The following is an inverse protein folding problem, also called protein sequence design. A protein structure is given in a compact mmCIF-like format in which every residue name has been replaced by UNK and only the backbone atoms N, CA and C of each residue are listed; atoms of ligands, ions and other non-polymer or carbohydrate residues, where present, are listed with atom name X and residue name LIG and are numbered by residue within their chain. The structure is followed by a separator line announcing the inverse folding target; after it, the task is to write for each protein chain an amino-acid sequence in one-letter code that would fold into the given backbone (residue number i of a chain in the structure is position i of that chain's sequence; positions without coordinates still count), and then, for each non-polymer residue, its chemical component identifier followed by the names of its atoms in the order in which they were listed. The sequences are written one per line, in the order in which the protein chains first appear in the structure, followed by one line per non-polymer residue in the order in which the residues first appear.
data_IF_951199603797
#
_entry.id   IF_951199603797
#
_cell.length_a   1.000
_cell.length_b   1.000
_cell.length_c   1.000
_cell.angle_alpha   90.00
_cell.angle_beta   90.00
_cell.angle_gamma   90.00
#
_symmetry.space_group_name_H-M   'P 1'
#
loop_
_entity.id
_entity.type
_entity.pdbx_description
1 polymer ?
#
# COMPACT_ATOMS: atom_id res chain seq x y z
N UNK A 1 -10.08 47.40 21.79
CA UNK A 1 -10.48 46.39 22.23
C UNK A 1 -9.71 44.97 21.35
N UNK A 2 -8.76 45.14 21.05
CA UNK A 2 -7.99 44.16 20.54
C UNK A 2 -8.25 42.42 20.72
N UNK A 3 -9.11 41.55 19.95
CA UNK A 3 -9.26 40.35 20.29
C UNK A 3 -8.20 39.55 19.17
N UNK A 4 -6.85 38.50 20.51
CA UNK A 4 -6.43 38.10 19.86
C UNK A 4 -7.02 36.55 19.17
N UNK A 5 -7.27 36.02 18.42
CA UNK A 5 -7.61 35.17 17.51
C UNK A 5 -6.60 33.79 18.16
N UNK A 6 -6.60 33.30 18.72
CA UNK A 6 -5.85 32.14 19.33
C UNK A 6 -5.91 31.11 17.97
N UNK A 7 -5.07 30.79 17.28
CA UNK A 7 -5.46 29.82 16.09
C UNK A 7 -4.75 28.45 17.09
N UNK A 8 -5.87 27.47 17.18
CA UNK A 8 -5.42 26.65 17.96
C UNK A 8 -5.39 25.38 16.81
N UNK A 9 -4.15 25.01 17.01
CA UNK A 9 -3.32 23.52 16.00
C UNK A 9 -4.65 22.64 15.93
N UNK A 10 -5.37 22.82 14.25
CA UNK A 10 -6.39 21.35 14.28
C UNK A 10 -5.77 20.28 14.20
N UNK A 11 -4.44 19.75 14.33
CA UNK A 11 -4.13 18.18 14.36
C UNK A 11 -3.67 17.81 15.81
N UNK A 12 -5.37 17.55 16.55
CA UNK A 12 -5.24 16.93 17.65
C UNK A 12 -5.10 15.30 17.35
N UNK A 13 -4.02 15.05 17.75
CA UNK A 13 -3.49 13.69 17.70
C UNK A 13 -4.23 13.27 19.12
N UNK A 14 -5.28 12.08 18.36
CA UNK A 14 -5.60 11.46 19.17
C UNK A 14 -4.95 10.60 19.45
N UNK A 15 -4.59 9.81 20.46
CA UNK A 15 -3.82 8.50 20.85
C UNK A 15 -4.80 7.74 21.34
N UNK A 16 -5.25 6.62 21.17
CA UNK A 16 -6.23 5.72 21.42
C UNK A 16 -5.52 4.38 22.10
N UNK A 17 -6.05 4.47 23.37
CA UNK A 17 -5.11 2.97 24.12
C UNK A 17 -6.70 1.53 23.54
N UNK A 18 -5.82 1.06 22.62
CA UNK A 18 -6.78 0.13 22.04
C UNK A 18 -5.88 -0.89 22.36
N UNK A 19 -6.40 -2.17 23.15
CA UNK A 19 -6.04 -3.12 24.23
C UNK A 19 -4.30 -3.83 23.89
N UNK A 20 -4.49 -4.06 24.94
CA UNK A 20 -2.65 -5.03 24.63
C UNK A 20 -2.29 -5.98 24.18
N UNK A 21 -3.40 -6.69 23.01
CA UNK A 21 -3.50 -7.69 22.24
C UNK A 21 -2.80 -7.57 21.18
N UNK A 22 -1.26 -7.94 20.75
CA UNK A 22 -0.88 -8.34 20.02
C UNK A 22 -1.11 -8.62 18.61
N UNK A 23 -1.92 -8.42 17.91
CA UNK A 23 -2.57 -8.76 16.65
C UNK A 23 -2.04 -8.31 15.35
N UNK A 24 -1.30 -8.65 15.32
CA UNK A 24 0.03 -8.82 14.10
C UNK A 24 0.09 -9.81 13.53
N UNK A 25 0.65 -10.11 12.18
CA UNK A 25 0.71 -11.87 11.56
C UNK A 25 2.50 -12.06 11.83
N UNK A 26 3.09 -10.53 12.45
CA UNK A 26 4.40 -11.03 13.07
C UNK A 26 4.67 -10.93 14.50
N UNK A 27 5.99 -11.52 14.86
CA UNK A 27 6.45 -11.32 16.02
C UNK A 27 6.57 -9.84 16.61
N UNK A 28 6.10 -9.35 17.85
CA UNK A 28 6.42 -8.62 18.33
C UNK A 28 7.95 -8.26 19.01
N UNK A 29 8.63 -7.11 18.56
CA UNK A 29 9.99 -7.01 18.86
C UNK A 29 10.16 -6.32 20.08
N UNK A 30 10.95 -6.84 21.52
CA UNK A 30 11.49 -5.93 22.08
C UNK A 30 12.36 -5.08 22.36
N UNK A 31 13.12 -4.82 21.05
CA UNK A 31 13.50 -3.06 20.56
C UNK A 31 12.96 -2.30 20.11
N UNK A 32 11.96 -2.03 20.09
CA UNK A 32 10.91 -1.20 19.80
C UNK A 32 9.75 -0.94 20.55
N UNK A 33 9.32 0.47 20.61
CA UNK A 33 8.32 0.88 21.01
C UNK A 33 7.31 1.06 20.16
N UNK A 34 5.76 0.37 20.00
CA UNK A 34 4.68 0.55 19.24
C UNK A 34 3.39 1.09 19.66
N UNK A 35 2.80 2.24 19.24
CA UNK A 35 1.69 3.02 19.96
C UNK A 35 0.88 2.65 18.27
N UNK A 36 -0.48 2.48 18.66
CA UNK A 36 -1.59 2.73 17.56
C UNK A 36 -1.56 4.62 17.30
N UNK A 37 -1.93 4.65 16.57
CA UNK A 37 -2.41 6.16 16.48
C UNK A 37 -3.19 6.61 15.29
N UNK A 38 -3.74 8.01 15.07
CA UNK A 38 -4.69 8.14 13.87
C UNK A 38 -4.27 9.52 13.32
N UNK A 39 -4.77 10.26 12.11
CA UNK A 39 -4.21 11.16 11.56
C UNK A 39 -5.07 11.52 10.56
N UNK A 40 -5.83 12.77 9.88
CA UNK A 40 -6.40 12.85 8.63
C UNK A 40 -5.38 13.08 7.00
N UNK A 41 -5.67 12.33 6.33
CA UNK A 41 -6.13 13.22 5.15
C UNK A 41 -6.59 14.64 4.76
N UNK A 42 -6.02 15.01 3.46
CA UNK A 42 -7.11 16.01 2.92
C UNK A 42 -8.35 16.36 2.90
N UNK A 43 -8.54 15.00 2.86
CA UNK A 43 -10.17 14.61 2.03
C UNK A 43 -10.67 14.59 3.54
N UNK A 44 -10.19 14.72 4.61
CA UNK A 44 -10.82 14.71 5.85
C UNK A 44 -11.11 12.96 6.55
N UNK A 45 -10.63 12.35 5.23
CA UNK A 45 -10.84 11.03 5.88
C UNK A 45 -9.77 10.27 7.21
N UNK A 46 -9.97 9.61 7.90
CA UNK A 46 -9.05 9.72 9.00
C UNK A 46 -8.32 8.22 8.78
N UNK A 47 -6.88 7.98 8.86
CA UNK A 47 -6.53 6.99 8.53
C UNK A 47 -5.58 6.40 9.97
N UNK A 48 -5.71 5.00 10.35
CA UNK A 48 -5.54 4.53 11.21
C UNK A 48 -4.20 3.78 10.92
N UNK A 49 -2.89 4.13 11.88
CA UNK A 49 -1.64 3.57 11.77
C UNK A 49 -0.78 2.94 13.13
N UNK A 50 0.11 2.29 12.58
CA UNK A 50 0.82 1.72 13.58
C UNK A 50 2.20 2.40 13.66
N UNK A 51 2.93 3.25 14.76
CA UNK A 51 3.52 3.71 15.04
C UNK A 51 5.48 3.01 15.78
N UNK A 52 5.67 2.59 14.93
CA UNK A 52 7.19 2.17 15.99
C UNK A 52 8.10 3.08 15.92
N UNK A 53 9.18 2.92 17.15
CA UNK A 53 9.81 4.14 17.72
C UNK A 53 11.14 3.08 18.08
N UNK A 54 12.31 3.43 17.30
CA UNK A 54 13.25 2.16 18.02
C UNK A 54 13.44 2.94 20.12
N UNK A 55 13.89 1.61 20.26
CA UNK A 55 14.47 2.45 22.03
C UNK A 55 15.69 2.86 22.00
N UNK A 56 15.56 3.53 23.54
CA UNK A 56 16.93 3.78 23.54
C UNK A 56 17.49 5.38 22.79
N UNK A 57 16.70 5.91 21.48
CA UNK A 57 17.53 6.78 20.42
C UNK A 57 17.33 8.10 21.44
N UNK A 58 18.43 9.02 21.07
CA UNK A 58 17.78 10.45 21.28
C UNK A 58 17.89 11.43 20.29
N UNK A 59 17.23 12.26 20.21
CA UNK A 59 17.75 13.31 19.15
C UNK A 59 16.32 13.14 17.68
N UNK A 60 16.72 13.85 16.99
CA UNK A 60 15.58 13.42 15.46
C UNK A 60 15.78 12.10 15.02
N UNK A 61 15.38 11.51 14.57
CA UNK A 61 15.53 10.26 13.44
C UNK A 61 15.36 10.68 12.53
N UNK A 62 15.78 9.95 11.00
CA UNK A 62 14.61 9.64 10.23
C UNK A 62 13.82 9.06 10.22
N UNK A 63 12.90 8.88 9.40
CA UNK A 63 11.46 8.56 9.22
C UNK A 63 10.94 7.58 7.74
N UNK A 64 10.32 7.20 8.15
CA UNK A 64 9.65 6.18 6.88
C UNK A 64 8.42 5.75 7.16
N UNK A 65 6.89 6.22 5.91
CA UNK A 65 5.54 5.85 6.14
C UNK A 65 6.15 4.50 4.91
N UNK A 66 4.95 3.21 5.42
CA UNK A 66 4.90 2.44 4.59
C UNK A 66 3.44 2.00 4.77
N UNK A 67 2.96 1.48 3.62
CA UNK A 67 1.77 0.99 3.27
C UNK A 67 1.65 -0.01 2.13
N UNK A 68 1.04 -0.83 2.28
CA UNK A 68 1.05 -2.25 0.96
C UNK A 68 1.00 -3.89 1.48
N UNK A 69 0.36 -4.91 1.09
CA UNK A 69 -0.05 -4.99 -0.07
C UNK A 69 -1.90 -4.66 -0.17
N UNK A 70 -1.81 -4.33 -1.72
CA UNK A 70 -3.35 -4.17 -2.12
C UNK A 70 -3.99 -4.91 -1.41
N UNK A 71 -5.18 -4.43 -0.66
CA UNK A 71 -6.40 -5.10 -0.01
C UNK A 71 -5.61 -5.54 1.66
N UNK A 72 -4.54 -5.23 1.80
CA UNK A 72 -3.59 -5.77 2.99
C UNK A 72 -3.87 -4.64 4.33
N UNK A 73 -3.88 -5.22 5.56
CA UNK A 73 -3.74 -4.01 6.52
C UNK A 73 -2.14 -4.16 7.09
N UNK A 74 -2.19 -2.57 7.99
CA UNK A 74 -1.15 -2.44 8.67
C UNK A 74 -0.49 -3.63 9.47
N UNK A 75 -1.17 -4.20 9.82
CA UNK A 75 -0.88 -5.51 11.10
C UNK A 75 -0.67 -6.89 10.14
N UNK A 76 -0.74 -6.56 8.91
CA UNK A 76 0.48 -7.59 7.85
C UNK A 76 1.97 -7.11 7.75
N UNK A 77 2.25 -7.40 6.01
CA UNK A 77 3.21 -7.04 5.57
C UNK A 77 4.33 -5.22 5.79
N UNK A 78 3.32 -4.77 5.42
CA UNK A 78 3.75 -2.95 5.83
C UNK A 78 4.15 -2.88 7.77
N UNK A 79 3.66 -3.69 8.16
CA UNK A 79 3.84 -3.71 9.64
C UNK A 79 5.40 -4.09 9.84
N UNK A 80 5.49 -5.14 9.44
CA UNK A 80 6.92 -5.86 9.20
C UNK A 80 7.94 -5.38 8.86
N UNK A 81 7.53 -4.83 7.06
CA UNK A 81 8.68 -3.59 6.95
C UNK A 81 9.25 -3.18 8.43
N UNK A 82 7.39 -2.01 8.55
CA UNK A 82 7.66 -1.18 9.98
C UNK A 82 8.73 -1.40 11.14
N UNK A 83 8.31 -2.60 11.69
CA UNK A 83 8.63 -2.93 12.50
C UNK A 83 10.29 -3.41 12.62
N UNK A 84 10.74 -3.84 11.64
CA UNK A 84 11.94 -4.58 11.27
C UNK A 84 13.06 -3.05 11.37
N UNK A 85 12.18 -2.09 10.11
CA UNK A 85 12.94 -1.01 10.20
C UNK A 85 13.13 0.06 11.49
N UNK A 86 12.59 -0.06 12.38
CA UNK A 86 12.37 0.41 13.28
C UNK A 86 13.19 0.04 13.98
N UNK A 87 13.58 -1.45 14.34
CA UNK A 87 14.72 -1.88 14.93
C UNK A 87 16.15 -1.62 14.39
N UNK A 88 16.62 -1.25 12.77
CA UNK A 88 17.14 -0.48 12.15
C UNK A 88 17.32 1.17 12.85
N UNK A 89 16.68 1.91 13.24
CA UNK A 89 17.03 2.79 13.98
C UNK A 89 15.89 3.86 13.12
N UNK A 90 15.02 3.84 12.33
CA UNK A 90 13.83 4.46 11.56
C UNK A 90 12.80 4.91 12.77
N UNK A 91 12.21 5.93 12.87
CA UNK A 91 10.83 6.13 13.17
C UNK A 91 9.91 5.86 12.55
N UNK A 92 9.35 4.59 12.01
CA UNK A 92 8.19 4.12 11.23
C UNK A 92 6.78 3.72 11.48
N UNK A 93 5.65 4.13 10.31
CA UNK A 93 4.57 4.31 10.44
C UNK A 93 3.75 3.14 9.37
N UNK A 94 3.32 2.29 9.93
CA UNK A 94 2.84 1.18 8.75
C UNK A 94 0.73 1.96 8.88
N UNK A 95 0.65 2.21 8.11
CA UNK A 95 -0.81 2.91 7.87
C UNK A 95 -1.82 1.85 7.11
N UNK A 96 -3.40 1.80 7.64
CA UNK A 96 -4.01 1.24 6.42
C UNK A 96 -4.37 2.20 5.64
N UNK A 97 -4.99 2.28 4.13
CA UNK A 97 -4.95 3.19 3.32
C UNK A 97 -6.73 3.39 3.99
N UNK A 98 -6.90 4.65 3.35
CA UNK A 98 -8.60 4.88 3.01
C UNK A 98 -9.10 3.80 2.95
N UNK A 99 -10.50 3.66 3.43
CA UNK A 99 -11.41 2.92 3.56
C UNK A 99 -11.39 1.39 3.71
N UNK A 100 -10.24 1.14 4.34
CA UNK A 100 -9.50 -0.33 4.45
C UNK A 100 -9.49 -0.31 5.94
N UNK A 101 -8.88 -1.44 6.40
CA UNK A 101 -8.70 -1.71 8.07
C UNK A 101 -9.73 -0.83 8.47
N UNK A 102 -8.85 -0.33 9.85
CA UNK A 102 -9.36 0.33 10.85
C UNK A 102 -9.12 1.97 10.14
N UNK A 103 -8.97 2.00 8.68
CA UNK A 103 -8.87 3.72 8.18
C UNK A 103 -10.51 3.67 7.90
N UNK A 104 -10.85 5.19 8.35
CA UNK A 104 -11.91 5.60 7.97
C UNK A 104 -12.50 5.68 6.36
N UNK A 105 -13.83 6.43 6.26
CA UNK A 105 -14.00 6.48 4.86
C UNK A 105 -15.29 5.47 4.58
N UNK A 106 -16.25 6.17 3.87
CA UNK A 106 -17.28 4.98 3.29
C UNK A 106 -17.79 5.18 1.84
N UNK A 107 -17.68 4.36 1.52
CA UNK A 107 -18.41 3.14 1.44
C UNK A 107 -17.08 2.20 1.56
N UNK A 108 -16.96 1.51 2.73
CA UNK A 108 -15.94 0.45 2.46
C UNK A 108 -15.45 -0.46 1.74
N UNK A 109 -14.39 -1.15 1.64
CA UNK A 109 -13.68 -1.84 0.79
C UNK A 109 -13.63 -1.18 -0.92
N UNK A 110 -13.18 -0.06 -0.64
CA UNK A 110 -13.14 0.47 -2.07
C UNK A 110 -11.01 1.34 -1.58
N UNK A 111 -11.05 1.13 -2.84
CA UNK A 111 -9.75 1.32 -3.33
C UNK A 111 -9.97 3.12 -4.67
N UNK A 112 -8.68 4.14 -4.08
CA UNK A 112 -9.12 5.04 -5.29
C UNK A 112 -7.92 5.44 -5.20
N UNK A 113 -7.32 5.02 -6.58
CA UNK A 113 -5.30 6.12 -6.88
C UNK A 113 -4.65 7.06 -6.61
N UNK A 114 -6.27 8.28 -6.55
CA UNK A 114 -5.80 9.67 -6.27
C UNK A 114 -5.78 9.31 -4.83
N UNK A 115 -6.78 9.14 -4.17
CA UNK A 115 -7.40 9.22 -2.51
C UNK A 115 -5.87 8.03 -1.61
N UNK A 116 -5.43 7.20 -2.17
CA UNK A 116 -4.53 6.28 -1.59
C UNK A 116 -2.79 6.62 -1.73
N UNK A 117 -2.89 7.47 -2.83
CA UNK A 117 -1.88 8.31 -3.11
C UNK A 117 -1.51 9.31 -1.84
N UNK A 118 -2.67 10.39 -1.82
CA UNK A 118 -2.47 11.19 -1.17
C UNK A 118 -2.70 10.74 0.63
N UNK A 119 -2.96 9.20 0.42
CA UNK A 119 -2.89 8.95 2.48
C UNK A 119 -0.81 8.89 2.80
N UNK A 120 -0.88 8.26 1.51
CA UNK A 120 1.21 8.58 1.66
C UNK A 120 1.60 10.08 2.18
N UNK A 121 1.09 11.05 1.13
CA UNK A 121 1.47 12.45 1.80
C UNK A 121 0.99 12.82 3.44
N UNK A 122 -0.31 12.22 3.56
CA UNK A 122 -1.10 12.43 5.17
C UNK A 122 0.10 11.71 6.02
N UNK A 123 0.55 10.66 5.65
CA UNK A 123 1.33 9.63 6.46
C UNK A 123 3.05 10.81 6.78
N UNK A 124 2.78 11.57 5.23
CA UNK A 124 4.30 12.20 5.71
C UNK A 124 4.18 13.30 6.54
N UNK A 125 2.55 14.19 6.79
CA UNK A 125 2.53 15.22 7.52
C UNK A 125 2.44 14.73 8.62
N UNK A 126 2.04 13.60 9.33
CA UNK A 126 1.90 13.05 10.30
C UNK A 126 3.32 13.18 11.16
N UNK A 127 3.88 12.30 10.27
CA UNK A 127 5.62 12.35 10.37
C UNK A 127 6.85 13.56 10.66
N UNK A 128 6.29 14.35 9.78
CA UNK A 128 7.39 15.66 10.06
C UNK A 128 6.65 16.66 10.70
N UNK A 129 5.28 16.41 11.80
CA UNK A 129 4.77 16.89 12.74
C UNK A 129 5.45 16.05 14.45
N UNK A 130 5.81 15.02 14.05
CA UNK A 130 6.03 14.09 15.40
C UNK A 130 7.97 14.76 16.15
N UNK A 131 7.69 15.11 17.28
CA UNK A 131 8.71 15.69 17.83
C UNK A 131 10.35 15.25 17.87
N UNK A 132 9.88 13.67 17.30
CA UNK A 132 11.36 13.02 17.47
C UNK A 132 11.71 12.56 16.02
N UNK A 133 11.19 13.35 14.60
CA UNK A 133 11.59 12.94 13.35
C UNK A 133 12.37 13.91 12.88
N UNK A 134 13.20 13.91 12.41
CA UNK A 134 13.79 15.00 11.24
C UNK A 134 12.70 15.35 10.34
N UNK A 135 12.04 16.41 10.15
CA UNK A 135 11.23 16.40 8.88
C UNK A 135 11.92 16.64 7.34
N UNK A 136 12.87 16.67 7.56
CA UNK A 136 14.26 16.92 6.73
C UNK A 136 14.68 15.60 5.72
N UNK A 137 14.20 14.39 6.87
CA UNK A 137 14.62 13.43 6.75
C UNK A 137 13.66 11.85 6.56
N UNK A 138 12.71 12.28 5.34
CA UNK A 138 11.44 11.20 5.51
C UNK A 138 11.67 10.45 4.18
N UNK A 139 11.17 9.23 3.83
CA UNK A 139 11.14 8.42 3.08
C UNK A 139 9.69 7.24 3.26
N UNK A 140 9.23 6.73 2.06
CA UNK A 140 8.22 6.24 1.85
C UNK A 140 8.78 4.49 1.19
N UNK A 141 7.98 4.15 1.69
CA UNK A 141 8.09 2.49 1.16
C UNK A 141 6.62 1.74 0.81
N UNK A 142 6.28 1.72 -0.51
CA UNK A 142 5.34 1.27 -1.15
C UNK A 142 5.14 -0.37 -1.09
N UNK A 143 4.43 -1.55 -1.18
CA UNK A 143 4.58 -2.90 -1.25
C UNK A 143 3.43 -3.19 -1.88
N UNK A 144 3.61 -4.38 -2.97
CA UNK A 144 2.77 -4.49 -4.11
C UNK A 144 1.84 -3.37 -4.46
N UNK A 145 0.92 -3.93 -4.59
CA UNK A 145 0.05 -1.91 -5.29
C UNK A 145 -0.14 -1.23 -4.52
N UNK A 146 0.41 -0.73 -3.64
CA UNK A 146 0.75 0.49 -2.81
C UNK A 146 1.60 1.06 -3.20
N UNK A 147 2.69 0.32 -4.10
CA UNK A 147 4.04 1.04 -4.95
C UNK A 147 3.77 1.76 -5.68
N UNK A 148 2.65 1.60 -6.26
CA UNK A 148 2.22 2.88 -7.31
C UNK A 148 2.02 4.36 -6.87
N UNK A 149 0.93 3.85 -5.84
CA UNK A 149 0.82 5.18 -5.06
C UNK A 149 2.08 5.77 -4.58
N UNK A 150 2.77 5.13 -3.88
CA UNK A 150 3.87 5.79 -3.17
C UNK A 150 5.06 6.53 -4.08
N UNK A 151 5.33 5.73 -5.47
CA UNK A 151 5.31 6.28 -6.61
C UNK A 151 4.81 7.56 -7.23
N UNK A 152 3.63 7.73 -6.84
CA UNK A 152 2.94 8.84 -7.34
C UNK A 152 2.46 10.21 -6.63
N UNK A 153 3.04 9.37 -5.00
CA UNK A 153 2.89 10.64 -4.18
C UNK A 153 4.33 11.32 -4.08
N UNK A 154 5.58 10.41 -3.98
CA UNK A 154 7.08 10.85 -4.26
C UNK A 154 7.02 11.97 -5.81
N UNK A 155 6.58 11.55 -6.80
CA UNK A 155 6.31 12.59 -7.69
C UNK A 155 5.58 13.83 -7.54
N UNK A 156 4.91 14.06 -6.60
CA UNK A 156 4.10 15.27 -6.54
C UNK A 156 4.15 16.05 -5.03
N UNK A 157 5.53 15.56 -4.39
CA UNK A 157 5.60 15.70 -3.23
C UNK A 157 6.95 15.58 -2.83
N UNK A 158 7.62 16.74 -2.48
CA UNK A 158 9.23 17.15 -2.82
C UNK A 158 9.66 17.17 -0.95
N UNK A 159 8.69 16.56 -0.14
CA UNK A 159 8.84 16.07 1.39
C UNK A 159 9.49 14.91 1.62
N UNK A 160 9.30 13.82 0.45
CA UNK A 160 9.36 12.32 0.49
C UNK A 160 11.02 12.33 -0.28
N UNK A 161 11.92 12.19 0.44
CA UNK A 161 13.17 12.54 -0.05
C UNK A 161 13.56 11.40 -0.43
N UNK A 162 13.75 9.85 -0.18
CA UNK A 162 13.23 8.80 -0.88
C UNK A 162 12.34 7.98 -0.76
N UNK A 163 12.25 7.03 -2.16
CA UNK A 163 11.38 5.84 -2.03
C UNK A 163 11.76 4.55 -2.23
N UNK A 164 11.38 3.60 -1.95
CA UNK A 164 11.31 2.05 -2.24
C UNK A 164 10.61 1.58 -2.25
N UNK A 165 10.34 0.72 -3.47
CA UNK A 165 9.11 -0.09 -2.96
C UNK A 165 9.74 -1.90 -3.27
N UNK A 166 8.79 -2.86 -2.86
CA UNK A 166 8.89 -3.83 -2.65
C UNK A 166 7.89 -4.86 -3.35
N UNK A 167 8.04 -5.80 -4.65
CA UNK A 167 7.37 -6.56 -5.58
C UNK A 167 6.07 -5.80 -5.77
N UNK A 168 6.39 -4.35 -6.41
CA UNK A 168 5.49 -3.54 -7.25
C UNK A 168 4.50 -4.14 -8.18
N UNK A 169 3.07 -3.64 -8.04
CA UNK A 169 2.08 -3.38 -8.90
C UNK A 169 2.20 -1.79 -9.67
N UNK A 170 1.27 -1.59 -10.51
CA UNK A 170 1.02 -0.60 -11.52
C UNK A 170 -0.77 -1.06 -11.69
N UNK A 171 -1.13 -0.76 -10.46
CA UNK A 171 -2.44 -1.06 -10.14
C UNK A 171 -3.85 -0.69 -11.34
N UNK A 172 -3.55 0.74 -11.86
CA UNK A 172 -4.08 1.30 -13.20
C UNK A 172 -3.88 0.46 -14.29
N UNK A 173 -2.42 -0.30 -14.80
CA UNK A 173 -2.25 -0.79 -15.73
C UNK A 173 -3.21 -2.14 -15.63
N UNK A 174 -2.40 -2.68 -14.34
CA UNK A 174 -3.67 -4.18 -13.63
C UNK A 174 -4.93 -4.36 -13.68
N UNK A 175 -5.44 -3.40 -13.36
CA UNK A 175 -7.02 -3.03 -13.20
C UNK A 175 -7.49 -2.84 -14.78
N UNK A 176 -6.81 -1.97 -15.34
CA UNK A 176 -7.21 -1.62 -16.83
C UNK A 176 -7.50 -2.64 -18.37
N UNK A 177 -6.15 -2.92 -17.69
CA UNK A 177 -5.36 -3.90 -19.33
C UNK A 177 -5.42 -5.18 -18.40
N UNK A 178 -5.38 -5.58 -17.07
CA UNK A 178 -5.09 -7.18 -17.29
C UNK A 178 -3.48 -7.57 -17.14
N UNK A 179 -3.64 -8.47 -17.00
CA UNK A 179 -1.92 -9.10 -16.41
C UNK A 179 -1.08 -9.25 -18.00
N UNK A 180 -0.41 -8.42 -17.93
CA UNK A 180 0.75 -8.52 -18.94
C UNK A 180 0.03 -7.66 -20.22
N UNK A 181 -0.87 -6.87 -19.98
CA UNK A 181 -1.78 -5.95 -20.68
C UNK A 181 -2.44 -6.73 -21.50
N UNK A 182 -3.16 -8.55 -20.94
CA UNK A 182 -3.72 -9.30 -21.56
C UNK A 182 -4.88 -9.19 -22.20
N UNK A 183 -6.05 -8.00 -21.68
CA UNK A 183 -6.84 -7.89 -22.14
C UNK A 183 -7.37 -6.99 -23.41
N UNK A 184 -7.93 -7.62 -24.44
CA UNK A 184 -8.77 -7.10 -25.80
C UNK A 184 -9.06 -5.52 -25.85
N UNK A 185 -9.20 -5.23 -26.70
CA UNK A 185 -9.86 -3.99 -26.52
C UNK A 185 -11.66 -4.31 -26.25
N UNK A 186 -11.78 -4.99 -27.04
CA UNK A 186 -13.74 -5.63 -26.42
C UNK A 186 -13.62 -6.06 -25.23
N UNK A 187 -12.91 -6.63 -24.39
CA UNK A 187 -13.36 -7.07 -23.04
C UNK A 187 -13.07 -5.68 -22.13
N UNK A 188 -11.69 -5.04 -22.44
CA UNK A 188 -12.11 -3.36 -21.55
C UNK A 188 -13.40 -2.66 -21.73
N UNK A 189 -13.81 -2.67 -22.94
CA UNK A 189 -15.38 -2.00 -22.93
C UNK A 189 -16.21 -2.53 -22.60
N UNK A 190 -16.18 -3.93 -22.43
CA UNK A 190 -17.11 -4.96 -21.82
C UNK A 190 -17.09 -4.75 -19.93
N UNK A 191 -15.79 -4.23 -19.45
CA UNK A 191 -15.76 -3.92 -18.14
C UNK A 191 -15.68 -2.75 -18.20
N UNK A 192 -16.11 -1.70 -18.82
CA UNK A 192 -16.87 -0.56 -18.70
C UNK A 192 -17.66 -0.53 -18.82
N UNK A 193 -18.67 -1.31 -19.74
CA UNK A 193 -20.12 -1.52 -19.65
C UNK A 193 -20.46 -1.91 -18.58
N UNK A 194 -20.45 -3.15 -17.78
CA UNK A 194 -20.26 -3.59 -16.96
C UNK A 194 -20.13 -2.69 -15.39
N UNK A 195 -19.00 -1.82 -15.44
CA UNK A 195 -18.64 -1.13 -14.47
C UNK A 195 -20.02 0.36 -14.33
N UNK A 196 -20.64 0.39 -15.61
CA UNK A 196 -21.00 1.46 -15.46
C UNK A 196 -23.01 1.14 -15.41
N UNK A 197 -23.05 0.19 -15.46
CA UNK A 197 -24.36 -0.86 -15.18
C UNK A 197 -24.01 -0.84 -14.05
N UNK A 198 -22.99 -1.55 -13.12
CA UNK A 198 -23.31 -1.46 -11.79
C UNK A 198 -23.10 -0.37 -10.96
N UNK A 199 -22.93 0.88 -11.35
CA UNK A 199 -23.02 2.31 -10.77
C UNK A 199 -24.93 2.76 -10.46
N UNK A 200 -25.47 1.88 -11.75
CA UNK A 200 -26.81 2.31 -11.55
C UNK A 200 -27.39 1.09 -10.49
N UNK A 201 -26.86 -0.36 -10.84
CA UNK A 201 -27.61 -1.02 -9.00
C UNK A 201 -26.64 -0.72 -8.16
N UNK A 202 -26.31 0.07 -8.22
CA UNK A 202 -25.64 0.56 -6.53
C UNK A 202 -26.22 1.76 -6.32
N UNK A 203 -26.76 1.96 -7.03
CA UNK A 203 -27.39 3.57 -6.81
C UNK A 203 -29.11 3.57 -6.19
N UNK A 204 -29.85 2.10 -7.01
CA UNK A 204 -30.99 2.23 -7.35
C UNK A 204 -31.23 1.23 -5.76
N UNK A 205 -30.56 0.58 -5.56
CA UNK A 205 -30.02 -0.27 -4.30
C UNK A 205 -29.68 0.50 -2.81
N UNK A 206 -29.12 1.81 -3.41
CA UNK A 206 -28.26 2.54 -1.91
C UNK A 206 -27.50 1.90 -1.23
N UNK A 207 -27.11 0.30 -2.23
CA UNK A 207 -25.90 0.14 -1.23
C UNK A 207 -24.93 -0.43 -2.35
N UNK A 208 -23.29 -0.37 -2.26
CA UNK A 208 -22.20 -0.91 -3.32
C UNK A 208 -22.38 -2.39 -3.52
N UNK A 209 -22.59 -2.99 -4.82
CA UNK A 209 -22.09 -4.58 -4.87
C UNK A 209 -20.82 -4.70 -4.44
N UNK A 210 -20.63 -5.57 -4.09
CA UNK A 210 -19.16 -6.92 -3.90
C UNK A 210 -18.36 -7.07 -5.30
N UNK A 211 -17.20 -6.56 -5.36
CA UNK A 211 -16.74 -7.94 -6.63
C UNK A 211 -15.43 -7.12 -6.42
N UNK A 212 -14.74 -7.82 -8.11
CA UNK A 212 -12.59 -7.79 -8.01
C UNK A 212 -12.21 -6.65 -8.49
N UNK A 213 -11.27 -6.20 -7.97
CA UNK A 213 -10.86 -5.19 -8.66
C UNK A 213 -10.08 -5.80 -9.79
N UNK A 214 -9.65 -6.76 -10.06
CA UNK A 214 -9.60 -6.96 -12.04
C UNK A 214 -10.17 -7.53 -12.08
N UNK A 215 -11.07 -7.39 -13.18
CA UNK A 215 -12.37 -8.22 -13.86
C UNK A 215 -12.05 -9.00 -14.16
N UNK A 216 -12.13 -10.14 -13.78
CA UNK A 216 -12.31 -11.77 -14.49
C UNK A 216 -12.77 -12.15 -15.64
N UNK A 217 -12.63 -12.74 -16.70
CA UNK A 217 -13.11 -13.50 -17.83
C UNK A 217 -13.66 -15.16 -17.15
N UNK A 218 -14.47 -15.77 -18.17
CA UNK A 218 -14.85 -16.96 -18.28
C UNK A 218 -13.96 -17.61 -19.54
N UNK A 219 -14.07 -18.36 -19.70
CA UNK A 219 -13.87 -19.15 -20.71
C UNK A 219 -14.34 -19.01 -22.46
N UNK A 220 -15.64 -18.33 -21.61
CA UNK A 220 -16.95 -18.20 -22.56
C UNK A 220 -16.65 -16.23 -22.88
N UNK A 221 -15.61 -15.63 -22.14
CA UNK A 221 -15.81 -14.46 -22.67
C UNK A 221 -16.93 -13.08 -21.95
N UNK A 222 -17.39 -13.94 -21.06
CA UNK A 222 -18.10 -13.61 -19.75
C UNK A 222 -17.48 -12.95 -18.44
N UNK A 223 -18.05 -11.81 -18.12
CA UNK A 223 -17.81 -11.14 -16.83
C UNK A 223 -18.07 -12.02 -15.96
N UNK A 224 -17.20 -12.36 -14.47
CA UNK A 224 -16.75 -12.98 -13.41
C UNK A 224 -17.44 -12.65 -12.82
N UNK A 225 -18.55 -12.56 -11.89
CA UNK A 225 -19.17 -11.66 -10.82
C UNK A 225 -18.34 -12.74 -9.56
N UNK A 226 -18.18 -11.66 -8.35
CA UNK A 226 -18.03 -12.82 -6.98
C UNK A 226 -17.75 -11.62 -5.85
N UNK A 227 -17.77 -12.50 -4.75
CA UNK A 227 -18.05 -11.58 -3.58
C UNK A 227 -16.56 -11.81 -2.44
N UNK A 228 -15.38 -12.56 -3.43
CA UNK A 228 -14.54 -12.90 -2.55
C UNK A 228 -13.42 -12.48 -3.63
N UNK A 229 -12.22 -11.45 -3.06
CA UNK A 229 -10.83 -11.13 -3.95
C UNK A 229 -10.05 -12.97 -3.82
N UNK A 230 -10.17 -13.63 -3.06
CA UNK A 230 -9.44 -14.72 -3.00
C UNK A 230 -10.37 -16.05 -2.39
N UNK A 231 -10.67 -17.57 -3.18
CA UNK A 231 -11.59 -18.40 -2.50
C UNK A 231 -11.38 -18.82 -1.34
N UNK A 232 -12.69 -19.57 -0.55
CA UNK A 232 -12.05 -20.40 0.99
C UNK A 232 -11.50 -21.49 0.76
N UNK A 233 -11.96 -22.25 -0.72
CA UNK A 233 -11.13 -23.46 -0.88
C UNK A 233 -10.08 -23.15 -1.75
N UNK A 234 -8.71 -23.75 -1.87
CA UNK A 234 -7.89 -23.68 -2.92
C UNK A 234 -8.43 -24.78 -4.36
N UNK A 235 -8.65 -24.02 -5.02
CA UNK A 235 -8.95 -25.20 -6.41
C UNK A 235 -7.85 -26.31 -6.73
N UNK A 236 -7.99 -27.42 -6.74
CA UNK A 236 -6.72 -28.57 -6.79
C UNK A 236 -5.80 -28.19 -8.15
N UNK A 237 -6.76 -27.38 -9.47
CA UNK A 237 -5.83 -26.84 -10.59
C UNK A 237 -6.09 -25.07 -10.75
N UNK A 238 -5.38 -24.56 -9.39
CA UNK A 238 -5.20 -23.22 -9.19
C UNK A 238 -4.01 -22.68 -9.99
N UNK A 239 -3.63 -21.70 -10.63
CA UNK A 239 -2.14 -21.55 -10.90
C UNK A 239 -1.45 -21.53 -9.92
N UNK A 240 -0.37 -21.32 -10.05
CA UNK A 240 1.09 -20.69 -8.64
C UNK A 240 1.27 -19.51 -8.50
N UNK A 241 0.58 -18.17 -9.10
CA UNK A 241 0.23 -16.73 -8.58
C UNK A 241 -0.71 -16.94 -7.34
N UNK A 242 -2.20 -17.74 -7.99
CA UNK A 242 -3.24 -17.65 -7.27
C UNK A 242 -3.27 -18.89 -6.13
N UNK A 243 -2.41 -19.48 -5.87
CA UNK A 243 -2.21 -20.80 -4.83
C UNK A 243 -0.88 -19.65 -3.92
N UNK A 244 -0.01 -19.15 -4.34
CA UNK A 244 0.65 -17.96 -3.35
C UNK A 244 0.12 -17.24 -2.96
N UNK A 245 -0.87 -16.39 -3.37
CA UNK A 245 -1.71 -15.53 -3.12
C UNK A 245 -2.98 -15.87 -1.47
N UNK A 246 -3.31 -17.32 -2.46
CA UNK A 246 -4.09 -17.99 -1.40
C UNK A 246 -3.18 -18.56 0.24
N UNK A 247 -2.28 -19.33 -0.10
CA UNK A 247 -1.74 -19.24 1.45
C UNK A 247 -0.77 -18.16 1.55
N UNK A 248 -1.00 -17.28 1.31
CA UNK A 248 -0.52 -15.72 2.40
C UNK A 248 -1.63 -15.51 2.70
N UNK A 249 -2.64 -15.17 2.13
CA UNK A 249 -4.17 -14.60 2.93
C UNK A 249 -5.18 -15.45 3.50
N UNK A 250 -5.41 -16.58 3.27
CA UNK A 250 -6.26 -17.48 3.41
C UNK A 250 -5.40 -18.24 4.54
N UNK A 251 -4.51 -18.44 4.54
CA UNK A 251 -3.54 -19.77 5.47
C UNK A 251 -3.20 -18.92 6.84
N UNK A 252 -3.14 -19.77 7.85
CA UNK A 252 -2.65 -18.89 9.25
C UNK A 252 -0.93 -18.12 9.07
N UNK A 253 -0.53 -18.03 7.57
CA UNK A 253 1.12 -17.72 7.18
C UNK A 253 0.81 -16.15 7.62
N UNK A 254 -0.20 -15.24 6.92
CA UNK A 254 -0.79 -13.81 6.74
C UNK A 254 -2.19 -13.59 7.05
N UNK A 255 -3.05 -14.66 7.22
CA UNK A 255 -4.32 -14.19 7.24
C UNK A 255 -4.99 -13.06 8.72
N UNK A 256 -5.74 -12.06 8.13
CA UNK A 256 -6.08 -11.03 8.73
C UNK A 256 -7.59 -11.03 8.58
N UNK A 257 -8.42 -10.73 10.13
CA UNK A 257 -9.83 -10.47 9.60
C UNK A 257 -10.19 -9.17 9.20
N UNK A 258 -9.49 -8.19 8.92
CA UNK A 258 -9.67 -6.79 8.71
C UNK A 258 -9.03 -6.98 7.20
N UNK A 259 -8.37 -7.74 6.59
CA UNK A 259 -8.06 -7.43 5.32
C UNK A 259 -9.06 -8.13 4.25
N UNK A 260 -8.92 -7.58 3.51
CA UNK A 260 -10.09 -7.66 2.46
C UNK A 260 -9.70 -8.87 1.60
N UNK A 261 -8.45 -8.95 1.41
CA UNK A 261 -7.84 -9.97 0.30
C UNK A 261 -7.88 -11.70 1.13
N UNK A 262 -8.35 -11.43 2.51
CA UNK A 262 -8.33 -12.69 3.58
C UNK A 262 -9.72 -12.84 4.12
N UNK A 263 -10.73 -11.99 3.24
CA UNK A 263 -12.07 -12.38 3.85
C UNK A 263 -13.02 -11.76 3.05
N UNK A 264 -12.82 -11.17 1.92
CA UNK A 264 -14.28 -10.27 1.26
C UNK A 264 -13.57 -9.89 0.42
N UNK A 265 -14.17 -9.27 -0.07
CA UNK A 265 -14.05 -8.29 -2.04
C UNK A 265 -14.22 -6.82 -1.83
N UNK A 266 -13.22 -6.37 -2.90
CA UNK A 266 -13.71 -4.94 -3.01
C UNK A 266 -15.23 -4.38 -3.37
N UNK A 267 -15.67 -3.27 -3.01
CA UNK A 267 -16.96 -2.67 -4.33
C UNK A 267 -17.04 -3.13 -5.66
N UNK A 268 -17.56 -3.66 -6.60
CA UNK A 268 -17.36 -3.75 -7.75
C UNK A 268 -16.95 -2.53 -8.39
N UNK A 269 -17.51 -1.30 -8.22
CA UNK A 269 -16.86 -0.23 -9.13
C UNK A 269 -16.23 0.45 -8.78
N UNK A 270 -15.02 -0.35 -7.73
CA UNK A 270 -13.59 0.32 -7.19
C UNK A 270 -12.82 0.13 -8.72
N UNK A 271 -12.52 -0.45 -9.46
CA UNK A 271 -11.94 -0.12 -10.77
C UNK A 271 -12.19 0.88 -11.63
N UNK A 272 -13.05 1.74 -11.45
CA UNK A 272 -13.47 3.21 -12.19
C UNK A 272 -12.07 3.92 -11.47
N UNK A 273 -12.24 3.96 -10.55
CA UNK A 273 -10.82 5.27 -10.52
C UNK A 273 -9.63 4.79 -11.00
N UNK A 274 -9.40 3.82 -11.29
CA UNK A 274 -8.11 3.26 -11.87
C UNK A 274 -8.38 3.32 -13.63
N UNK A 275 -9.00 2.99 -14.12
CA UNK A 275 -9.36 3.12 -15.62
C UNK A 275 -8.66 4.12 -16.40
N UNK A 276 -8.85 5.55 -15.44
CA UNK A 276 -8.35 6.87 -15.89
C UNK A 276 -7.24 7.37 -15.48
N UNK A 277 -6.30 6.22 -14.43
CA UNK A 277 -5.46 7.06 -13.61
C UNK A 277 -4.35 6.92 -14.42
N UNK A 278 -3.43 7.16 -14.56
CA UNK A 278 -1.84 7.24 -15.51
C UNK A 278 -0.84 7.21 -14.03
N UNK A 279 -0.75 5.90 -13.59
CA UNK A 279 -0.39 6.07 -12.08
C UNK A 279 1.25 6.35 -12.45
N UNK A 280 2.00 5.70 -13.63
CA UNK A 280 3.73 6.32 -13.44
C UNK A 280 4.05 7.68 -14.51
N UNK A 281 2.94 7.92 -15.23
CA UNK A 281 3.13 9.61 -15.95
C UNK A 281 4.32 10.15 -15.43
N UNK A 282 4.31 10.57 -14.53
CA UNK A 282 4.97 11.73 -13.76
C UNK A 282 6.21 11.03 -12.44
N UNK A 283 6.46 9.38 -13.03
CA UNK A 283 7.62 9.01 -12.10
C UNK A 283 9.13 9.87 -12.63
N UNK A 284 9.50 9.93 -13.26
CA UNK A 284 10.84 10.97 -13.88
C UNK A 284 10.50 12.32 -12.95
N UNK A 285 9.68 12.74 -12.62
CA UNK A 285 9.72 14.06 -11.84
C UNK A 285 10.27 13.35 -10.43
N UNK A 286 10.32 12.30 -9.90
CA UNK A 286 11.13 12.07 -8.34
C UNK A 286 12.17 12.68 -8.48
N UNK A 287 13.05 12.49 -9.35
CA UNK A 287 14.45 13.09 -10.05
C UNK A 287 14.39 14.56 -9.51
N UNK A 288 15.76 15.25 -8.65
CA UNK A 288 16.84 14.21 -8.31
C UNK A 288 16.67 13.22 -7.04
N UNK A 289 15.50 13.25 -6.34
CA UNK A 289 15.61 12.45 -5.56
C UNK A 289 15.41 10.66 -5.90
N UNK A 290 16.30 10.00 -5.03
CA UNK A 290 16.09 8.54 -5.57
C UNK A 290 15.10 7.46 -5.17
N UNK A 291 15.43 6.59 -6.37
CA UNK A 291 14.18 5.56 -6.24
C UNK A 291 14.70 3.92 -6.23
N UNK A 292 14.29 2.97 -4.81
CA UNK A 292 14.72 1.88 -5.28
C UNK A 292 14.22 0.62 -5.27
N UNK A 293 13.94 -0.27 -6.17
CA UNK A 293 12.40 -0.85 -6.64
C UNK A 293 13.26 -2.21 -6.33
N UNK A 294 12.34 -2.96 -5.89
CA UNK A 294 13.04 -4.18 -5.15
C UNK A 294 11.58 -5.19 -5.89
N UNK A 295 12.71 -6.69 -6.30
CA UNK A 295 11.33 -7.75 -7.11
C UNK A 295 12.07 -8.83 -6.92
N UNK A 296 11.24 -10.10 -6.61
CA UNK A 296 11.61 -11.33 -6.51
C UNK A 296 12.24 -11.67 -8.33
N UNK A 297 12.63 -12.34 -8.26
CA UNK A 297 13.45 -13.06 -9.50
C UNK A 297 12.51 -13.91 -10.43
N UNK A 298 11.66 -14.39 -9.47
CA UNK A 298 10.57 -15.58 -9.99
C UNK A 298 9.28 -14.74 -9.59
N UNK A 299 9.12 -13.50 -9.57
CA UNK A 299 8.01 -12.57 -9.36
C UNK A 299 6.99 -12.47 -10.61
N UNK A 300 5.78 -13.02 -10.77
CA UNK A 300 5.14 -12.87 -11.99
C UNK A 300 4.73 -11.07 -12.04
N UNK A 301 4.80 -9.91 -11.64
CA UNK A 301 5.15 -8.96 -10.94
C UNK A 301 6.24 -8.06 -11.32
N UNK A 302 7.24 -8.73 -11.38
CA UNK A 302 8.53 -7.90 -11.69
C UNK A 302 8.65 -6.84 -12.70
N UNK A 303 7.59 -7.68 -13.90
CA UNK A 303 8.08 -6.88 -15.41
C UNK A 303 7.50 -5.35 -14.38
N UNK A 304 7.06 -5.29 -13.86
CA UNK A 304 6.39 -3.56 -13.65
C UNK A 304 7.58 -2.61 -13.21
N UNK A 305 8.40 -3.07 -12.23
CA UNK A 305 9.41 -2.86 -11.33
C UNK A 305 10.59 -2.93 -12.83
N UNK A 306 10.56 -3.47 -13.27
CA UNK A 306 11.13 -3.21 -14.95
C UNK A 306 11.16 -2.17 -15.51
N UNK A 307 9.64 -2.00 -16.14
CA UNK A 307 9.16 -0.90 -16.65
C UNK A 307 9.66 0.39 -15.94
N UNK A 308 8.98 0.16 -14.98
CA UNK A 308 9.63 1.75 -14.27
C UNK A 308 10.71 2.04 -13.82
N UNK A 309 11.58 0.98 -13.59
CA UNK A 309 13.04 1.71 -13.58
C UNK A 309 13.41 1.94 -15.06
N UNK A 310 12.82 1.83 -16.56
CA UNK A 310 12.97 2.30 -17.23
C UNK A 310 12.70 3.58 -17.62
N UNK A 311 11.43 3.76 -17.36
CA UNK A 311 10.53 5.05 -17.24
C UNK A 311 11.47 6.12 -16.10
N UNK A 312 12.02 5.56 -14.97
CA UNK A 312 11.97 6.86 -14.05
C UNK A 312 13.28 7.23 -14.39
N UNK A 313 13.67 8.56 -13.92
CA UNK A 313 14.73 9.52 -14.02
C UNK A 313 16.05 9.10 -13.07
N UNK A 314 17.77 9.15 -13.07
CA UNK A 314 18.54 8.94 -11.77
C UNK A 314 18.07 10.00 -10.42
N UNK A 315 18.52 9.45 -9.71
CA UNK A 315 19.21 8.46 -9.23
C UNK A 315 18.11 7.24 -9.18
N UNK A 316 18.22 6.38 -9.45
CA UNK A 316 17.20 5.02 -9.21
C UNK A 316 18.18 3.31 -9.50
N UNK A 317 17.37 2.84 -8.85
CA UNK A 317 18.18 1.54 -8.39
C UNK A 317 16.91 0.39 -8.40
N UNK A 318 17.30 -0.58 -9.43
CA UNK A 318 16.39 -1.89 -9.31
C UNK A 318 17.34 -3.28 -9.15
N UNK A 319 17.08 -3.77 -7.99
CA UNK A 319 17.18 -5.02 -7.25
C UNK A 319 16.25 -5.99 -7.12
N UNK A 320 17.06 -6.98 -7.84
CA UNK A 320 16.60 -8.62 -8.24
C UNK A 320 16.59 -9.19 -7.23
N UNK A 321 15.65 -9.86 -6.49
CA UNK A 321 15.88 -10.66 -5.15
C UNK A 321 16.17 -12.08 -5.79
N UNK A 322 17.69 -13.05 -5.77
CA UNK A 322 17.28 -14.24 -6.27
C UNK A 322 16.76 -15.22 -5.51
N UNK A 323 15.90 -16.32 -6.47
CA UNK A 323 14.60 -17.22 -5.94
C UNK A 323 13.41 -16.89 -5.30
N UNK A 324 13.51 -15.92 -5.13
CA UNK A 324 12.58 -14.72 -4.34
C UNK A 324 10.78 -15.09 -5.62
N UNK A 325 9.57 -15.70 -5.27
CA UNK A 325 8.40 -14.74 -5.19
C UNK A 325 8.14 -13.66 -5.40
N UNK A 326 7.01 -13.28 -5.51
CA UNK A 326 5.94 -11.94 -5.57
C UNK A 326 5.56 -11.79 -3.98
N UNK A 327 5.33 -12.76 -3.31
CA UNK A 327 4.76 -13.27 -1.74
C UNK A 327 5.63 -13.24 -0.81
N UNK A 328 6.87 -13.79 -1.49
CA UNK A 328 8.08 -14.53 -0.54
C UNK A 328 8.38 -12.47 0.46
N UNK A 329 8.40 -11.56 -0.58
CA UNK A 329 8.89 -10.57 -0.40
C UNK A 329 7.99 -9.39 0.64
N UNK A 330 6.96 -10.65 1.02
CA UNK A 330 5.76 -9.79 2.23
C UNK A 330 6.19 -10.03 3.65
N UNK A 331 6.52 -11.06 3.83
CA UNK A 331 6.67 -11.81 5.38
C UNK A 331 8.15 -12.36 5.87
N UNK A 332 8.83 -13.28 4.39
CA UNK A 332 9.68 -14.09 4.28
C UNK A 332 11.36 -13.05 4.63
N UNK A 333 11.06 -12.71 6.02
CA UNK A 333 12.46 -11.38 6.63
C UNK A 333 13.82 -11.94 6.24
N UNK A 334 14.01 -13.58 5.81
CA UNK A 334 15.18 -13.92 4.81
C UNK A 334 15.62 -13.72 3.64
N UNK A 335 14.42 -13.36 3.00
CA UNK A 335 14.08 -13.28 1.70
C UNK A 335 14.26 -11.50 1.57
N UNK A 336 13.59 -10.64 2.30
CA UNK A 336 13.36 -9.10 1.86
C UNK A 336 14.72 -8.83 2.14
N UNK A 337 15.11 -7.68 1.44
CA UNK A 337 16.41 -7.24 1.34
C UNK A 337 16.66 -5.94 2.41
N UNK A 338 16.39 -6.24 3.67
CA UNK A 338 16.50 -5.33 4.83
C UNK A 338 17.02 -5.03 4.77
N UNK A 339 18.72 -5.16 4.63
CA UNK A 339 20.28 -4.48 4.92
C UNK A 339 20.53 -3.65 3.81
N UNK A 340 19.55 -3.97 2.33
CA UNK A 340 19.30 -3.02 1.23
C UNK A 340 18.91 -1.43 1.77
N UNK A 341 17.67 -2.20 2.19
CA UNK A 341 16.56 -0.90 2.15
C UNK A 341 17.30 -0.12 3.33
N UNK A 342 18.18 -0.84 4.73
CA UNK A 342 18.68 -0.10 5.06
C UNK A 342 20.02 1.31 5.29
N UNK A 343 20.68 0.62 4.01
CA UNK A 343 21.85 1.13 3.29
C UNK A 343 21.26 1.99 2.58
N UNK A 344 20.08 1.93 1.66
CA UNK A 344 19.77 2.69 0.83
C UNK A 344 19.05 4.28 1.68
N UNK A 345 18.25 4.03 2.82
CA UNK A 345 17.96 5.04 3.10
C UNK A 345 18.49 5.78 4.33
N UNK A 346 19.52 4.98 4.82
CA UNK A 346 20.69 6.05 5.56
C UNK A 346 21.83 6.60 4.72
N UNK A 347 21.73 6.43 2.93
CA UNK A 347 22.67 7.07 2.39
C UNK A 347 22.16 8.58 1.84
N UNK A 348 20.67 8.21 1.77
CA UNK A 348 20.04 9.16 1.19
C UNK A 348 18.72 10.12 1.79
N UNK A 349 18.65 9.99 3.46
CA UNK A 349 17.90 10.64 4.42
C UNK A 349 18.86 10.75 5.35
N UNK A 350 20.25 12.32 4.74
CA UNK A 350 20.95 12.44 5.65
C UNK A 350 20.28 13.94 5.51
#
# INVERSE_FOLDING_TARGET
MTGAMTTGSAFAQRQESLGDKWDKTFPKSSRVNHTKVVFKNRYGITLAADLYQPKGTRGKLAALAVSGPFGAVKEQSSGLYAQTMAERGFITLAFDPSYTGESGGEPRNVASADINTEDFSAAVDFLGLHPNVDRNRIGVIGICGLSGMALTAASSDSRIKAVATASMYDMSRSISRGYKDGYTLEQRHKIIDYLSQQRWVDAENGRYGLGYHEVPFDANGNIVKGQRVLPETLPSNADPVLAAFFDYYRTPRGFHPRSINSTTAWTATTPVSFFGFPMYANVGMISPRPILLIAGENAHSRYYSEDVYKGASDPKELLIVPGADHVDLYDQADKIPFDRLTAYFNRHLV
#
